data_IF_666686518315
#
_entry.id   IF_666686518315
#
_cell.length_a   1.000
_cell.length_b   1.000
_cell.length_c   1.000
_cell.angle_alpha   90.00
_cell.angle_beta   90.00
_cell.angle_gamma   90.00
#
_symmetry.space_group_name_H-M   'P 1'
#
loop_
_entity.id
_entity.type
_entity.pdbx_description
1 polymer ?
#
# COMPACT_ATOMS: atom_id res chain seq x y z
N UNK A 1 -27.43 13.48 24.47
CA UNK A 1 -26.57 12.70 23.18
C UNK A 1 -25.93 13.63 22.49
N UNK A 2 -24.24 13.44 22.92
CA UNK A 2 -23.54 14.10 22.12
C UNK A 2 -23.35 13.39 20.92
N UNK A 3 -23.03 14.04 19.63
CA UNK A 3 -22.83 13.55 18.42
C UNK A 3 -21.47 13.97 18.41
N UNK A 4 -21.10 12.81 18.16
CA UNK A 4 -19.47 12.52 17.38
C UNK A 4 -19.23 12.98 16.56
N UNK A 5 -18.53 13.94 15.82
CA UNK A 5 -18.06 14.18 14.54
C UNK A 5 -16.45 13.89 14.59
N UNK A 6 -16.40 13.06 13.47
CA UNK A 6 -14.79 12.23 13.23
C UNK A 6 -14.00 13.81 12.93
N UNK A 7 -12.63 13.57 13.76
CA UNK A 7 -11.57 14.76 13.01
C UNK A 7 -11.23 14.69 11.59
N UNK A 8 -11.21 15.98 11.25
CA UNK A 8 -10.30 16.52 9.86
C UNK A 8 -9.03 17.22 10.90
N UNK A 9 -7.87 16.25 10.59
CA UNK A 9 -6.59 16.99 10.94
C UNK A 9 -6.17 17.76 9.84
N UNK A 10 -6.09 19.32 9.85
CA UNK A 10 -5.13 20.54 9.75
C UNK A 10 -4.25 20.53 10.44
N UNK A 11 -3.27 20.36 9.71
CA UNK A 11 -1.29 20.37 10.55
C UNK A 11 -1.32 21.64 9.74
N UNK A 12 -1.07 22.30 11.09
CA UNK A 12 -0.13 24.29 10.50
C UNK A 12 1.57 23.99 10.93
N UNK A 13 2.32 24.40 9.68
CA UNK A 13 3.16 24.85 10.05
C UNK A 13 3.83 25.96 10.44
N UNK A 14 4.44 25.71 12.27
CA UNK A 14 4.64 26.51 12.93
C UNK A 14 3.68 28.03 14.02
N UNK A 15 3.41 27.13 15.12
CA UNK A 15 3.34 28.44 15.98
C UNK A 15 4.28 28.31 17.51
N UNK A 16 5.61 29.67 16.92
CA UNK A 16 6.31 29.87 17.99
C UNK A 16 5.81 30.67 18.95
N UNK A 17 5.54 29.94 20.54
CA UNK A 17 5.24 30.93 21.72
C UNK A 17 6.74 30.62 22.47
N UNK A 18 7.53 32.34 22.28
CA UNK A 18 8.17 32.52 22.88
C UNK A 18 8.04 32.24 24.54
N UNK A 19 8.33 31.93 25.26
CA UNK A 19 8.59 31.86 26.66
C UNK A 19 10.52 31.66 27.26
N UNK A 20 11.12 32.23 27.49
CA UNK A 20 12.09 32.06 28.10
C UNK A 20 12.18 31.23 29.39
N UNK A 21 12.85 30.12 29.59
CA UNK A 21 13.43 29.82 30.82
C UNK A 21 14.66 29.04 30.52
N UNK A 22 16.03 29.48 30.72
CA UNK A 22 17.14 28.38 30.44
C UNK A 22 16.82 27.12 30.97
N UNK A 23 16.86 25.99 29.83
CA UNK A 23 17.73 24.94 29.72
C UNK A 23 18.54 24.70 28.55
N UNK A 24 19.63 24.66 27.99
CA UNK A 24 20.86 24.35 26.88
C UNK A 24 19.64 23.13 26.38
N UNK A 25 19.08 23.12 25.17
CA UNK A 25 19.06 22.19 24.65
C UNK A 25 19.86 21.07 24.23
N UNK A 26 19.14 19.74 24.25
CA UNK A 26 20.33 18.99 23.84
C UNK A 26 20.63 18.52 22.65
N UNK A 27 21.84 18.90 22.28
CA UNK A 27 22.13 18.65 21.03
C UNK A 27 21.18 17.41 20.47
N UNK A 28 20.10 17.74 19.64
CA UNK A 28 19.86 16.76 18.86
C UNK A 28 20.53 16.54 17.34
N UNK A 29 21.69 15.23 17.89
CA UNK A 29 22.13 14.33 16.47
C UNK A 29 20.85 14.38 16.18
N UNK A 30 20.53 14.69 14.98
CA UNK A 30 19.68 13.98 13.42
C UNK A 30 20.38 12.59 12.87
N UNK A 31 20.88 11.94 13.36
CA UNK A 31 20.40 10.21 13.22
C UNK A 31 19.88 10.07 12.37
N UNK A 32 20.13 10.44 10.93
CA UNK A 32 19.42 9.86 9.57
C UNK A 32 19.04 8.60 10.10
N UNK A 33 18.42 7.74 10.14
CA UNK A 33 18.39 6.15 10.59
C UNK A 33 19.27 5.36 9.28
N UNK A 34 20.50 5.19 8.95
CA UNK A 34 20.89 4.67 7.93
C UNK A 34 19.94 3.03 8.51
N UNK A 35 19.10 2.74 7.43
CA UNK A 35 18.62 1.31 8.01
C UNK A 35 19.13 0.80 7.18
N UNK A 36 19.98 -0.59 7.96
CA UNK A 36 20.68 -1.21 7.59
C UNK A 36 20.08 -2.01 6.22
N UNK A 37 20.46 -2.34 5.49
CA UNK A 37 19.43 -3.09 3.88
C UNK A 37 19.75 -4.18 3.89
N UNK A 38 19.19 -5.05 5.10
CA UNK A 38 19.21 -6.95 4.59
C UNK A 38 17.95 -6.48 4.18
N UNK A 39 17.72 -6.43 3.28
CA UNK A 39 16.38 -6.24 2.40
C UNK A 39 16.51 -7.33 1.03
N UNK A 40 15.56 -8.60 1.36
CA UNK A 40 15.81 -9.48 0.16
C UNK A 40 14.99 -8.62 -1.03
N UNK A 41 14.23 -7.79 -0.64
CA UNK A 41 13.16 -7.00 -1.63
C UNK A 41 13.92 -5.37 -1.84
N UNK A 42 14.08 -5.25 -3.01
CA UNK A 42 14.32 -3.77 -3.09
C UNK A 42 12.63 -2.96 -3.50
N UNK A 43 13.16 -1.35 -3.02
CA UNK A 43 11.88 -0.74 -3.49
C UNK A 43 10.97 -0.53 -4.61
N UNK A 44 9.58 -0.01 -4.31
CA UNK A 44 8.90 -0.31 -5.56
C UNK A 44 8.27 1.45 -5.74
N UNK A 45 9.16 1.67 -7.11
CA UNK A 45 8.96 3.23 -7.82
C UNK A 45 6.99 3.66 -7.58
N UNK A 46 7.49 5.08 -7.22
CA UNK A 46 5.80 6.08 -7.24
C UNK A 46 5.83 6.23 -8.38
N UNK A 47 4.55 6.83 -9.48
CA UNK A 47 4.26 7.19 -10.73
C UNK A 47 4.90 8.89 -10.64
N UNK A 48 5.74 9.07 -11.64
CA UNK A 48 6.14 10.73 -11.47
C UNK A 48 4.83 12.02 -11.56
N UNK A 49 3.69 11.19 -12.16
CA UNK A 49 2.35 12.33 -11.66
C UNK A 49 2.06 12.25 -9.96
N UNK A 50 1.77 11.32 -9.78
CA UNK A 50 1.99 10.80 -8.03
C UNK A 50 2.36 11.85 -7.38
N UNK A 51 3.94 11.45 -7.15
CA UNK A 51 5.16 12.54 -6.89
C UNK A 51 5.04 14.32 -6.85
N UNK A 52 4.34 14.77 -8.42
CA UNK A 52 4.67 16.02 -8.55
C UNK A 52 3.28 16.66 -8.04
N UNK A 53 2.11 16.06 -8.10
CA UNK A 53 0.81 15.97 -6.97
C UNK A 53 1.31 16.23 -5.74
N UNK A 54 1.88 15.43 -5.47
CA UNK A 54 2.33 15.04 -3.47
C UNK A 54 3.44 17.05 -3.26
N UNK A 55 4.25 16.90 -3.96
CA UNK A 55 5.17 17.52 -4.42
C UNK A 55 4.26 19.53 -3.99
N UNK A 56 3.51 19.62 -5.20
CA UNK A 56 2.78 20.41 -4.86
C UNK A 56 2.05 20.88 -3.81
N UNK A 57 1.30 19.76 -3.14
CA UNK A 57 0.71 19.62 -1.80
C UNK A 57 1.56 20.54 -0.85
N UNK A 58 2.66 19.73 -0.97
CA UNK A 58 4.05 19.70 0.18
C UNK A 58 4.82 20.99 0.30
N UNK A 59 4.46 22.09 -0.68
CA UNK A 59 4.39 23.54 -0.50
C UNK A 59 3.74 24.31 -0.06
N UNK A 60 2.26 23.71 0.33
CA UNK A 60 1.24 24.61 0.47
C UNK A 60 1.07 24.96 2.33
N UNK A 61 1.05 25.94 2.54
CA UNK A 61 0.90 26.31 4.16
C UNK A 61 0.32 25.55 5.14
N UNK A 62 -0.66 24.53 4.73
CA UNK A 62 -1.06 23.82 5.39
C UNK A 62 -1.73 22.44 4.43
N UNK A 63 -1.73 21.53 4.69
CA UNK A 63 -1.49 20.46 4.00
C UNK A 63 -2.93 19.30 4.74
N UNK A 64 -4.09 19.15 3.71
CA UNK A 64 -4.95 18.27 4.34
C UNK A 64 -4.60 16.75 4.15
N UNK A 65 -4.28 16.04 4.89
CA UNK A 65 -4.20 14.67 5.53
C UNK A 65 -4.99 13.74 4.63
N UNK A 66 -6.32 14.03 4.50
CA UNK A 66 -7.09 13.29 3.63
C UNK A 66 -6.56 13.26 2.27
N UNK A 67 -6.51 14.31 1.47
CA UNK A 67 -5.99 14.81 -0.02
C UNK A 67 -4.72 13.98 0.16
N UNK A 68 -3.73 13.92 0.64
CA UNK A 68 -2.65 13.41 0.72
C UNK A 68 -2.95 12.09 0.73
N UNK A 69 -3.51 11.37 1.48
CA UNK A 69 -3.89 9.73 1.80
C UNK A 69 -4.24 9.08 0.40
N UNK A 70 -5.33 10.15 -0.21
CA UNK A 70 -6.03 9.75 -1.52
C UNK A 70 -4.91 9.99 -2.75
N UNK A 71 -3.89 11.12 -2.34
CA UNK A 71 -2.71 10.87 -3.96
C UNK A 71 -1.80 9.42 -3.42
N UNK A 72 -1.91 9.33 -1.99
CA UNK A 72 -1.38 7.69 -2.15
C UNK A 72 -1.66 6.94 -2.33
N UNK A 73 -2.93 7.15 -2.22
CA UNK A 73 -4.01 5.28 -2.35
C UNK A 73 -4.43 5.59 -3.75
N UNK A 74 -4.21 6.40 -4.74
CA UNK A 74 -3.94 6.00 -6.35
C UNK A 74 -2.74 5.79 -6.69
N UNK A 75 -1.70 5.45 -5.96
CA UNK A 75 -0.51 4.42 -6.88
C UNK A 75 0.01 3.88 -5.59
N UNK A 76 -0.08 2.32 -6.44
CA UNK A 76 0.38 1.25 -5.89
C UNK A 76 2.10 1.46 -4.82
N UNK A 77 2.86 2.42 -5.92
CA UNK A 77 4.13 2.25 -5.60
C UNK A 77 4.49 3.20 -4.09
N UNK A 78 3.27 4.49 -3.90
CA UNK A 78 3.14 5.21 -2.73
C UNK A 78 3.01 4.51 -1.52
N UNK A 79 1.69 3.94 -2.02
CA UNK A 79 0.82 3.01 -0.67
C UNK A 79 2.29 1.99 -0.43
N UNK A 80 2.80 1.47 -1.12
CA UNK A 80 3.70 0.22 -1.01
C UNK A 80 4.86 0.85 0.16
N UNK A 81 5.67 2.11 -0.17
CA UNK A 81 6.33 2.99 0.40
C UNK A 81 6.11 2.92 1.92
N UNK A 82 4.78 3.97 2.18
CA UNK A 82 3.86 3.97 3.19
C UNK A 82 3.90 2.85 4.37
N UNK A 83 3.34 2.03 3.77
CA UNK A 83 2.86 0.68 4.32
C UNK A 83 4.14 0.06 4.96
N UNK A 84 5.08 -0.22 4.26
CA UNK A 84 6.51 -0.65 4.69
C UNK A 84 7.32 0.06 5.70
N UNK A 85 7.10 1.61 5.49
CA UNK A 85 7.15 2.30 6.64
C UNK A 85 6.49 1.48 7.78
N UNK A 86 5.42 1.91 7.64
CA UNK A 86 4.53 1.40 9.02
C UNK A 86 4.65 0.55 9.22
N UNK A 87 5.47 -0.57 8.66
CA UNK A 87 5.05 -2.39 8.61
C UNK A 87 6.87 -2.16 9.60
N UNK A 88 7.75 -1.32 9.10
CA UNK A 88 8.93 -1.18 9.73
C UNK A 88 8.85 -0.80 11.22
N UNK A 89 8.11 0.02 11.68
CA UNK A 89 7.74 1.04 13.11
C UNK A 89 7.01 0.05 14.03
N UNK A 90 5.61 -0.43 13.32
CA UNK A 90 5.32 -0.69 14.00
C UNK A 90 4.66 -2.55 14.20
N UNK A 91 5.44 -3.14 12.99
CA UNK A 91 5.47 -4.78 12.90
C UNK A 91 3.75 -5.41 12.55
N UNK A 92 3.61 -6.45 13.37
CA UNK A 92 2.31 -7.27 13.75
C UNK A 92 1.75 -6.33 15.28
N UNK A 93 2.29 -5.49 15.92
CA UNK A 93 1.72 -4.84 17.24
C UNK A 93 0.33 -4.42 16.90
N UNK A 94 -0.45 -4.92 18.33
CA UNK A 94 -1.91 -4.73 18.69
C UNK A 94 -1.65 -3.02 18.85
N UNK A 95 -2.46 -2.30 17.87
CA UNK A 95 -2.70 -0.68 17.67
C UNK A 95 -1.70 -0.46 16.48
N UNK A 96 -1.12 -1.00 15.81
CA UNK A 96 -0.84 -0.49 14.68
C UNK A 96 -2.43 0.58 14.19
N UNK A 97 -1.59 1.76 13.25
CA UNK A 97 -2.58 2.56 12.28
C UNK A 97 -3.10 1.45 11.20
N UNK A 98 -4.13 0.98 10.69
CA UNK A 98 -4.52 0.90 9.51
C UNK A 98 -5.18 1.81 8.81
N UNK A 99 -5.24 2.70 8.70
CA UNK A 99 -5.59 3.60 7.68
C UNK A 99 -3.95 4.56 7.08
N UNK A 100 -4.04 4.83 5.97
CA UNK A 100 -2.90 5.32 5.54
C UNK A 100 -3.19 6.95 5.95
N UNK A 101 -4.07 7.42 6.01
CA UNK A 101 -3.92 8.75 6.82
C UNK A 101 -3.06 8.42 8.08
N UNK A 102 -3.68 7.88 9.05
CA UNK A 102 -3.33 7.61 10.31
C UNK A 102 -1.92 7.46 10.15
N UNK A 103 -1.31 6.25 9.73
CA UNK A 103 -0.02 5.76 9.14
C UNK A 103 1.21 7.05 8.94
N UNK A 104 0.74 8.23 7.87
CA UNK A 104 0.88 8.98 7.71
C UNK A 104 1.14 10.45 8.80
N UNK A 105 0.29 10.38 9.71
CA UNK A 105 0.03 11.36 10.66
C UNK A 105 0.97 11.02 11.81
N UNK A 106 0.97 9.30 12.17
CA UNK A 106 1.95 8.98 12.91
C UNK A 106 3.47 8.97 12.63
N UNK A 107 3.70 8.18 11.52
CA UNK A 107 5.25 8.43 11.26
C UNK A 107 5.54 10.20 10.79
N UNK A 108 4.91 10.67 10.68
CA UNK A 108 5.08 12.27 9.76
C UNK A 108 5.23 12.16 8.71
N UNK A 109 4.57 13.57 7.87
CA UNK A 109 4.44 14.13 7.08
C UNK A 109 5.86 13.90 5.83
N UNK A 110 6.66 14.76 6.95
CA UNK A 110 8.13 14.48 5.78
C UNK A 110 8.83 13.44 5.93
N UNK A 111 8.76 12.46 6.77
CA UNK A 111 9.43 11.33 6.64
C UNK A 111 8.53 10.43 5.42
N UNK A 112 6.96 10.27 5.50
CA UNK A 112 6.45 9.86 4.58
C UNK A 112 6.68 10.17 3.11
N UNK A 113 6.80 11.64 2.95
CA UNK A 113 7.25 12.25 1.94
C UNK A 113 8.49 11.83 1.26
N UNK A 114 9.89 11.37 2.41
CA UNK A 114 11.13 10.98 1.91
C UNK A 114 11.26 9.90 1.62
N UNK A 115 10.45 8.86 2.13
CA UNK A 115 9.81 6.99 1.77
C UNK A 115 9.18 7.09 0.24
N UNK A 116 8.75 7.77 -0.48
CA UNK A 116 7.49 7.95 -1.70
C UNK A 116 8.53 8.83 -2.88
N UNK A 117 9.29 9.50 -2.54
CA UNK A 117 10.23 10.05 -3.30
C UNK A 117 11.61 9.07 -3.57
N UNK A 118 11.67 8.41 -2.87
CA UNK A 118 13.16 7.26 -3.30
C UNK A 118 13.31 7.50 -4.27
N UNK A 119 12.15 6.38 -5.12
CA UNK A 119 12.23 5.95 -6.44
C UNK A 119 11.11 6.46 -7.14
N UNK A 120 11.62 6.59 -8.36
CA UNK A 120 10.75 6.84 -9.75
C UNK A 120 9.97 6.13 -10.43
N UNK A 121 9.33 5.79 -11.22
CA UNK A 121 9.40 4.95 -12.08
C UNK A 121 9.84 6.04 -13.41
N UNK A 122 10.44 5.41 -14.45
CA UNK A 122 11.51 6.08 -15.62
C UNK A 122 10.63 6.11 -16.87
N UNK A 123 11.15 7.01 -17.27
CA UNK A 123 10.45 7.61 -18.50
C UNK A 123 10.43 6.30 -19.59
N UNK A 124 11.40 5.70 -19.64
CA UNK A 124 11.67 4.85 -20.49
C UNK A 124 11.03 3.46 -20.71
N UNK A 125 11.48 2.57 -21.40
CA UNK A 125 10.86 1.34 -22.35
C UNK A 125 9.83 0.43 -21.14
N UNK A 126 10.21 0.48 -19.98
CA UNK A 126 10.02 0.17 -18.89
C UNK A 126 8.32 0.86 -17.87
N UNK A 127 8.49 1.69 -18.01
CA UNK A 127 7.75 2.78 -17.20
C UNK A 127 5.95 2.79 -17.78
N UNK A 128 5.77 2.41 -18.97
CA UNK A 128 4.29 2.13 -19.44
C UNK A 128 3.89 0.38 -18.71
N UNK A 129 4.33 -0.14 -18.29
CA UNK A 129 4.11 -1.34 -18.16
C UNK A 129 4.26 -1.53 -16.76
N UNK A 130 4.68 -0.79 -15.57
CA UNK A 130 3.96 -0.01 -14.52
C UNK A 130 3.09 0.59 -14.02
N UNK A 131 3.01 1.75 -15.04
CA UNK A 131 1.87 2.56 -14.87
C UNK A 131 0.61 1.81 -15.66
N UNK A 132 0.32 0.91 -16.34
CA UNK A 132 -0.66 0.19 -16.52
C UNK A 132 -0.86 -1.17 -15.17
N UNK A 133 0.02 -1.39 -14.92
CA UNK A 133 -0.21 -2.46 -13.42
C UNK A 133 -1.07 -1.66 -12.80
N UNK A 134 -0.30 -0.09 -11.60
CA UNK A 134 -0.62 0.56 -10.82
C UNK A 134 -2.00 1.01 -11.02
N UNK A 135 -2.57 1.03 -12.53
CA UNK A 135 -4.24 1.69 -12.78
C UNK A 135 -4.79 0.51 -13.29
N UNK A 136 -4.19 -0.27 -13.00
CA UNK A 136 -4.82 -1.91 -13.17
C UNK A 136 -5.54 -2.32 -11.18
N UNK A 137 -4.27 -2.19 -10.81
CA UNK A 137 -5.02 -2.26 -9.53
C UNK A 137 -5.26 -1.23 -8.91
N UNK A 138 -5.26 0.13 -9.23
CA UNK A 138 -6.12 0.91 -8.67
C UNK A 138 -7.51 0.95 -8.71
N UNK A 139 -7.71 0.30 -10.12
CA UNK A 139 -9.30 -0.15 -10.64
C UNK A 139 -10.07 -0.95 -9.69
N UNK A 140 -9.02 -2.39 -9.38
CA UNK A 140 -9.45 -3.24 -8.94
C UNK A 140 -9.77 -3.03 -7.70
N UNK A 141 -9.18 -1.44 -6.77
CA UNK A 141 -8.95 -1.43 -5.30
C UNK A 141 -10.50 -0.52 -5.40
N UNK A 142 -10.86 0.33 -6.31
CA UNK A 142 -12.07 0.86 -6.38
C UNK A 142 -13.39 -0.43 -6.05
N UNK A 143 -13.52 -1.09 -7.25
CA UNK A 143 -14.18 -2.04 -7.23
C UNK A 143 -14.11 -2.70 -5.61
N UNK A 144 -13.02 -3.07 -5.46
CA UNK A 144 -13.08 -3.47 -3.95
C UNK A 144 -13.84 -3.36 -3.05
N UNK A 145 -13.20 -1.85 -2.82
CA UNK A 145 -14.26 -0.88 -2.07
C UNK A 145 -16.04 -0.91 -2.33
N UNK A 146 -16.19 -0.54 -3.50
CA UNK A 146 -17.52 -1.11 -4.06
C UNK A 146 -18.53 -2.41 -3.61
N UNK A 147 -17.55 -3.36 -3.82
CA UNK A 147 -18.12 -4.90 -3.40
C UNK A 147 -18.32 -4.79 -1.83
N UNK A 148 -17.18 -4.61 -0.66
CA UNK A 148 -17.30 -4.67 0.54
C UNK A 148 -18.32 -3.31 1.14
N UNK A 149 -18.63 -2.06 0.65
CA UNK A 149 -19.96 -1.23 0.41
C UNK A 149 -21.37 -2.19 0.62
N UNK A 150 -21.07 -2.93 0.08
CA UNK A 150 -22.52 -4.07 0.17
C UNK A 150 -22.48 -5.27 1.22
N UNK A 151 -21.16 -5.50 1.47
CA UNK A 151 -21.42 -6.58 2.90
C UNK A 151 -21.02 -5.57 4.14
N UNK A 152 -21.97 -6.02 4.95
CA UNK A 152 -22.27 -5.41 6.47
C UNK A 152 -20.76 -5.69 7.36
N UNK A 153 -20.06 -6.62 7.53
CA UNK A 153 -19.13 -6.88 8.18
C UNK A 153 -17.64 -6.53 7.70
N UNK A 154 -17.86 -5.93 6.82
CA UNK A 154 -16.70 -5.81 6.09
C UNK A 154 -15.87 -4.08 5.80
N UNK A 155 -14.86 -3.62 6.08
CA UNK A 155 -14.56 -1.99 6.37
C UNK A 155 -14.16 -2.36 5.08
N UNK A 156 -14.83 -1.08 3.91
CA UNK A 156 -14.51 -0.93 2.79
C UNK A 156 -12.78 -0.12 2.36
N UNK A 157 -12.19 0.46 3.65
CA UNK A 157 -11.13 1.00 3.22
C UNK A 157 -9.68 -0.14 3.36
N UNK A 158 -10.34 -1.68 4.14
CA UNK A 158 -9.47 -2.62 3.95
C UNK A 158 -9.50 -3.32 2.64
N UNK A 159 -11.11 -3.73 2.16
CA UNK A 159 -10.85 -3.91 0.97
C UNK A 159 -10.21 -3.21 -0.09
N UNK A 160 -10.20 -2.07 -0.32
CA UNK A 160 -9.20 -0.88 -1.08
C UNK A 160 -7.96 -1.56 -1.23
N UNK A 161 -7.30 -1.79 0.22
CA UNK A 161 -6.23 -1.74 0.16
C UNK A 161 -5.57 -3.52 -0.31
N UNK A 162 -7.04 -4.24 0.14
CA UNK A 162 -6.86 -5.52 -0.56
C UNK A 162 -6.48 -5.64 -2.19
N UNK A 163 -7.75 -4.72 -2.51
CA UNK A 163 -7.63 -4.75 -3.91
C UNK A 163 -6.65 -4.30 -4.66
N UNK A 164 -5.74 -3.16 -4.05
CA UNK A 164 -4.77 -2.44 -4.54
C UNK A 164 -3.54 -3.22 -4.68
N UNK A 165 -3.69 -4.03 -3.72
CA UNK A 165 -1.75 -4.98 -3.53
C UNK A 165 -2.15 -6.06 -3.77
N UNK A 166 -3.18 -6.32 -4.44
CA UNK A 166 -3.34 -7.96 -4.75
C UNK A 166 -2.25 -8.70 -5.82
N UNK A 167 -1.85 -7.54 -6.48
CA UNK A 167 -0.83 -7.84 -7.49
C UNK A 167 0.61 -7.43 -6.90
N UNK A 168 0.64 -7.42 -6.25
CA UNK A 168 2.30 -7.18 -5.21
C UNK A 168 2.96 -8.78 -5.64
N UNK A 169 2.95 -9.63 -5.53
CA UNK A 169 3.63 -10.74 -6.27
C UNK A 169 3.97 -10.93 -7.16
N UNK A 170 3.48 -10.06 -8.46
CA UNK A 170 4.53 -9.64 -9.95
C UNK A 170 5.41 -8.37 -9.62
N UNK A 171 5.57 -7.98 -8.47
CA UNK A 171 6.91 -7.02 -8.30
C UNK A 171 7.62 -7.33 -9.34
N UNK A 172 8.38 -8.66 -8.38
CA UNK A 172 10.03 -8.79 -9.00
C UNK A 172 10.13 -9.26 -10.32
N UNK A 173 8.46 -9.43 -11.43
CA UNK A 173 8.71 -9.85 -12.73
C UNK A 173 8.52 -8.37 -13.51
N UNK A 174 8.06 -7.53 -12.59
CA UNK A 174 7.72 -6.07 -13.65
C UNK A 174 8.80 -4.92 -13.49
N UNK A 175 9.25 -5.34 -12.36
CA UNK A 175 10.13 -4.44 -11.82
C UNK A 175 11.80 -5.29 -12.35
N UNK A 176 12.16 -6.36 -12.89
CA UNK A 176 13.20 -6.74 -13.11
C UNK A 176 14.08 -7.24 -11.91
N UNK A 177 13.25 -7.46 -10.38
CA UNK A 177 14.42 -7.67 -9.60
C UNK A 177 14.88 -8.96 -9.25
N UNK A 178 16.81 -9.42 -9.26
CA UNK A 178 17.26 -10.43 -9.47
C UNK A 178 17.21 -10.67 -8.26
N UNK A 179 15.89 -11.73 -7.52
CA UNK A 179 16.42 -12.04 -6.26
C UNK A 179 16.64 -13.31 -6.01
N UNK A 180 17.75 -14.14 -5.47
CA UNK A 180 17.99 -15.32 -5.26
C UNK A 180 17.15 -16.43 -4.77
N UNK A 181 16.06 -16.72 -5.44
CA UNK A 181 15.96 -18.38 -4.73
C UNK A 181 14.57 -19.07 -5.38
N UNK A 182 15.11 -19.82 -6.43
CA UNK A 182 13.90 -20.72 -6.75
C UNK A 182 13.10 -19.89 -8.27
N UNK A 183 12.96 -21.00 -9.58
CA UNK A 183 12.44 -20.57 -10.80
C UNK A 183 10.90 -21.01 -10.86
N UNK A 184 10.11 -20.61 -9.44
CA UNK A 184 8.50 -21.01 -9.24
C UNK A 184 7.75 -19.39 -9.43
N UNK A 185 7.75 -19.55 -10.77
CA UNK A 185 7.22 -18.03 -11.15
C UNK A 185 5.29 -17.87 -10.42
N UNK A 186 5.26 -18.67 -9.12
CA UNK A 186 4.77 -18.91 -8.30
C UNK A 186 4.27 -17.06 -7.74
N UNK A 187 3.80 -16.15 -8.49
CA UNK A 187 3.27 -14.76 -7.88
C UNK A 187 2.54 -15.06 -6.30
N UNK A 188 2.19 -15.76 -6.27
CA UNK A 188 1.16 -16.45 -4.33
C UNK A 188 1.93 -16.64 -4.14
N UNK A 189 2.88 -17.08 -4.15
CA UNK A 189 3.76 -17.37 -2.60
C UNK A 189 4.57 -16.07 -2.57
N UNK A 190 4.77 -15.91 -3.94
CA UNK A 190 5.80 -14.29 -4.09
C UNK A 190 5.03 -12.78 -3.37
N UNK A 191 3.85 -12.99 -3.50
CA UNK A 191 3.07 -11.99 -2.91
C UNK A 191 3.11 -12.34 -1.29
N UNK A 192 3.03 -13.25 -0.85
CA UNK A 192 3.03 -13.94 0.61
C UNK A 192 3.85 -13.32 1.45
N UNK A 193 5.65 -13.59 0.66
CA UNK A 193 6.28 -13.73 1.53
C UNK A 193 7.00 -11.55 1.31
N UNK A 194 6.82 -11.26 0.51
CA UNK A 194 6.73 -9.86 0.32
C UNK A 194 5.90 -9.34 1.01
N UNK A 195 4.16 -9.64 1.40
CA UNK A 195 3.05 -9.13 2.47
C UNK A 195 3.78 -9.42 4.06
N UNK A 196 4.57 -10.35 4.52
CA UNK A 196 5.36 -11.13 6.12
C UNK A 196 6.34 -9.74 5.70
N UNK A 197 7.28 -9.90 4.69
CA UNK A 197 8.51 -9.18 5.41
C UNK A 197 8.56 -8.07 5.25
N UNK A 198 7.74 -7.20 4.35
CA UNK A 198 7.48 -6.11 4.86
C UNK A 198 6.17 -5.08 6.02
N UNK A 199 5.53 -6.97 6.87
CA UNK A 199 4.75 -6.52 7.79
C UNK A 199 3.45 -5.40 7.36
N UNK A 200 2.79 -6.10 6.04
CA UNK A 200 1.67 -4.91 5.45
C UNK A 200 0.70 -5.45 6.19
N UNK A 201 -1.01 -4.67 6.23
CA UNK A 201 -1.69 -4.89 6.32
C UNK A 201 -2.27 -6.26 7.14
N UNK A 202 -3.49 -6.42 7.64
CA UNK A 202 -3.44 -7.34 7.95
C UNK A 202 -4.58 -8.02 7.21
N UNK A 203 -5.63 -7.62 6.33
CA UNK A 203 -6.30 -7.63 5.17
C UNK A 203 -5.50 -8.00 4.15
N UNK A 204 -4.56 -7.24 3.62
CA UNK A 204 -3.32 -8.07 2.74
C UNK A 204 -2.45 -9.35 3.33
N UNK A 205 -2.02 -9.07 4.10
CA UNK A 205 -1.99 -10.85 4.63
C UNK A 205 -2.50 -11.37 5.16
N UNK A 206 -3.77 -11.34 4.93
CA UNK A 206 -5.06 -12.68 5.07
C UNK A 206 -5.19 -12.74 3.58
N UNK A 207 -5.25 -12.09 2.51
CA UNK A 207 -5.48 -12.16 1.06
C UNK A 207 -4.62 -13.59 0.33
N UNK A 208 -3.20 -12.92 1.00
CA UNK A 208 -2.06 -13.94 0.21
C UNK A 208 -2.33 -15.03 1.23
N UNK A 209 -2.68 -15.07 2.50
CA UNK A 209 -2.98 -16.66 2.64
C UNK A 209 -4.08 -17.52 2.89
N UNK A 210 -4.86 -16.75 2.35
CA UNK A 210 -6.47 -17.78 1.31
C UNK A 210 -5.76 -18.14 0.31
N UNK A 211 -4.92 -17.30 -0.55
CA UNK A 211 -4.18 -18.18 -2.14
C UNK A 211 -2.89 -18.92 -1.94
N UNK A 212 -2.35 -18.71 -0.53
CA UNK A 212 -1.03 -19.93 -0.64
C UNK A 212 -1.54 -20.64 0.51
N UNK A 213 -2.26 -21.09 1.60
CA UNK A 213 -2.67 -21.71 2.21
C UNK A 213 -4.12 -22.04 2.13
N UNK A 214 -3.98 -24.21 1.82
CA UNK A 214 -5.35 -24.67 1.70
C UNK A 214 -6.25 -25.11 2.85
N UNK A 215 -7.34 -24.58 2.52
CA UNK A 215 -8.34 -24.55 3.79
C UNK A 215 -9.10 -22.94 4.68
N UNK A 216 -8.22 -21.96 4.49
CA UNK A 216 -8.33 -20.60 5.17
C UNK A 216 -9.22 -20.30 4.38
N UNK A 217 -10.46 -19.60 5.58
CA UNK A 217 -11.82 -19.09 5.02
C UNK A 217 -11.36 -17.68 3.99
N UNK A 218 -12.04 -17.59 3.18
CA UNK A 218 -12.27 -16.94 1.94
C UNK A 218 -12.53 -15.96 2.22
N UNK A 219 -12.57 -14.87 2.39
CA UNK A 219 -13.04 -13.15 2.26
C UNK A 219 -12.20 -12.45 1.45
N UNK A 220 -11.19 -12.13 1.41
CA UNK A 220 -10.46 -10.91 0.67
C UNK A 220 -10.16 -11.69 -0.88
N UNK A 221 -9.97 -12.48 -0.87
CA UNK A 221 -9.98 -13.15 -2.24
C UNK A 221 -11.03 -13.03 -3.04
N UNK A 222 -12.32 -13.47 -2.34
CA UNK A 222 -13.58 -13.52 -2.30
C UNK A 222 -13.70 -11.85 -3.21
N UNK A 223 -13.59 -10.99 -2.17
CA UNK A 223 -13.91 -10.05 -2.80
C UNK A 223 -12.86 -9.24 -3.74
N UNK A 224 -11.79 -9.38 -4.17
CA UNK A 224 -11.12 -9.25 -5.54
C UNK A 224 -11.18 -9.71 -6.63
N UNK A 225 -11.88 -11.01 -6.25
CA UNK A 225 -12.31 -11.71 -7.04
C UNK A 225 -13.36 -10.87 -8.32
N UNK A 226 -14.90 -10.56 -7.44
CA UNK A 226 -15.70 -9.99 -7.51
C UNK A 226 -15.42 -8.62 -8.01
N UNK A 227 -14.39 -7.94 -7.53
CA UNK A 227 -14.38 -6.78 -8.13
C UNK A 227 -13.34 -6.72 -9.34
N UNK A 228 -12.55 -7.91 -9.96
CA UNK A 228 -12.29 -8.06 -11.39
C UNK A 228 -13.05 -8.45 -12.22
N UNK A 229 -14.23 -9.48 -12.26
CA UNK A 229 -15.52 -9.44 -12.03
C UNK A 229 -16.37 -8.16 -12.59
N UNK A 230 -16.32 -7.41 -11.99
CA UNK A 230 -16.90 -5.83 -12.53
C UNK A 230 -16.37 -4.98 -13.04
N UNK A 231 -15.07 -5.48 -12.84
CA UNK A 231 -13.87 -4.25 -13.24
C UNK A 231 -13.89 -3.93 -15.40
N UNK A 232 -14.51 -4.81 -16.03
CA UNK A 232 -14.59 -5.11 -17.35
C UNK A 232 -13.15 -5.42 -17.60
N UNK A 233 -12.45 -6.53 -18.58
CA UNK A 233 -11.26 -6.78 -18.87
C UNK A 233 -10.27 -5.61 -18.92
N UNK A 234 -9.00 -5.78 -18.02
CA UNK A 234 -7.94 -5.61 -18.16
C UNK A 234 -7.30 -6.06 -19.18
N UNK A 235 -6.20 -5.81 -19.99
CA UNK A 235 -5.12 -6.19 -20.71
C UNK A 235 -3.94 -6.98 -19.93
N UNK A 236 -4.07 -6.95 -18.48
CA UNK A 236 -3.03 -7.34 -17.88
C UNK A 236 -3.44 -8.97 -17.40
N UNK A 237 -2.41 -10.04 -17.92
CA UNK A 237 -2.20 -11.19 -17.65
C UNK A 237 -2.26 -11.29 -15.63
N UNK A 238 -3.78 -11.37 -15.63
CA UNK A 238 -3.28 -11.29 -13.82
C UNK A 238 -4.05 -12.89 -13.21
N UNK A 239 -2.80 -13.25 -12.08
CA UNK A 239 -3.48 -14.73 -11.58
C UNK A 239 -4.65 -14.34 -10.85
N UNK A 240 -5.31 -13.79 -10.58
CA UNK A 240 -7.59 -13.76 -10.21
C UNK A 240 -8.16 -13.55 -11.79
N UNK A 241 -7.60 -13.94 -12.21
CA UNK A 241 -8.30 -13.65 -13.82
C UNK A 241 -8.64 -15.33 -14.19
N UNK A 242 -7.24 -16.15 -13.86
CA UNK A 242 -6.96 -17.55 -14.56
C UNK A 242 -7.32 -18.73 -13.98
N UNK A 243 -7.59 -18.44 -12.78
CA UNK A 243 -8.28 -19.44 -11.43
C UNK A 243 -9.46 -19.65 -11.20
N UNK A 244 -10.30 -19.67 -12.90
CA UNK A 244 -11.56 -20.43 -12.33
C UNK A 244 -11.96 -20.85 -13.75
N UNK A 245 -11.70 -21.81 -14.14
CA UNK A 245 -12.49 -23.05 -14.81
C UNK A 245 -12.63 -24.00 -13.68
N UNK A 246 -13.68 -24.17 -13.21
CA UNK A 246 -13.73 -25.62 -12.42
C UNK A 246 -13.23 -26.50 -13.17
N UNK A 247 -12.01 -27.00 -12.87
CA UNK A 247 -11.65 -28.51 -12.92
C UNK A 247 -13.23 -29.38 -12.83
N UNK A 248 -14.10 -29.49 -13.62
CA UNK A 248 -15.06 -30.83 -13.98
C UNK A 248 -14.12 -31.78 -13.63
N UNK A 249 -14.32 -32.73 -12.54
CA UNK A 249 -13.69 -33.53 -12.54
C UNK A 249 -14.99 -34.27 -12.89
N UNK A 250 -14.57 -35.04 -14.04
CA UNK A 250 -15.33 -35.96 -15.45
C UNK A 250 -15.38 -37.25 -14.87
N UNK A 251 -16.13 -37.37 -13.15
CA UNK A 251 -16.76 -38.58 -12.95
C UNK A 251 -17.20 -39.48 -13.72
N UNK A 252 -16.53 -40.29 -14.28
CA UNK A 252 -16.85 -41.36 -15.57
C UNK A 252 -16.02 -42.56 -15.91
#
# INVERSE_FOLDING_TARGET
MPITVPGGGTVLKNSVFHTEVGRKPPEEKHQLLQVDFSCDFPDVPVLPETLLLLDIRMQEMSVDLAEISRLVLGDMGAAVQILRLAGREYGNAEGRPTRIEDCISDLGLVTCFGAVSAMTVSRDGGGHAIAETWAHSKQIAQHAKLVADEMPDVNPDEAYLAGLLHGIGLLPSILGWDWMESPSDDSVATGFRIAKQWSLPRCVMELFCEMHLAGYPVRWSGIVRTAHQRADRSSIDCPFEYSIRPQLHRRG
#
